data_IF_525881487846
#
_entry.id   IF_525881487846
#
_cell.length_a   1.000
_cell.length_b   1.000
_cell.length_c   1.000
_cell.angle_alpha   90.00
_cell.angle_beta   90.00
_cell.angle_gamma   90.00
#
_symmetry.space_group_name_H-M   'P 1'
#
loop_
_entity.id
_entity.type
_entity.pdbx_description
1 polymer ?
#
# COMPACT_ATOMS: atom_id res chain seq x y z
N UNK A 1 7.58 -12.37 -6.11
CA UNK A 1 7.54 -13.11 -5.22
C UNK A 1 6.40 -13.79 -5.52
N UNK A 2 6.44 -15.16 -4.39
CA UNK A 2 5.67 -16.52 -4.19
C UNK A 2 4.24 -15.71 -4.18
N UNK A 3 3.65 -17.18 -4.14
CA UNK A 3 2.12 -16.38 -3.51
C UNK A 3 2.06 -16.68 -2.30
N UNK A 4 2.64 -17.41 -1.36
CA UNK A 4 2.32 -16.92 -0.05
C UNK A 4 3.29 -15.77 0.19
N UNK A 5 4.51 -15.78 -0.22
CA UNK A 5 5.10 -14.18 0.17
C UNK A 5 4.17 -12.96 -0.87
N UNK A 6 3.14 -13.32 -1.46
CA UNK A 6 2.54 -11.75 -1.30
C UNK A 6 0.95 -12.11 -0.74
N UNK A 7 0.70 -13.23 -0.22
CA UNK A 7 -0.48 -13.41 0.78
C UNK A 7 0.02 -12.71 2.01
N UNK A 8 1.03 -13.26 2.67
CA UNK A 8 1.82 -12.64 3.67
C UNK A 8 2.01 -11.00 3.91
N UNK A 9 2.28 -10.37 2.61
CA UNK A 9 2.22 -9.09 2.27
C UNK A 9 1.14 -8.42 2.65
N UNK A 10 -0.02 -9.00 1.72
CA UNK A 10 -1.44 -8.55 1.60
C UNK A 10 -1.70 -8.39 3.54
N UNK A 11 -1.38 -9.60 4.03
CA UNK A 11 -2.16 -9.91 5.52
C UNK A 11 -1.64 -8.29 6.20
N UNK A 12 -0.08 -8.19 5.93
CA UNK A 12 1.03 -7.01 6.45
C UNK A 12 -0.22 -6.03 6.30
N UNK A 13 -0.41 -5.63 4.94
CA UNK A 13 -1.51 -4.18 4.99
C UNK A 13 -2.36 -4.17 5.47
N UNK A 14 -3.19 -5.03 5.65
CA UNK A 14 -4.33 -5.04 6.17
C UNK A 14 -4.52 -5.42 7.40
N UNK A 15 -3.29 -5.08 7.90
CA UNK A 15 -3.23 -5.68 9.81
C UNK A 15 -2.50 -4.10 10.13
N UNK A 16 -1.91 -3.47 9.33
CA UNK A 16 -0.62 -2.49 9.74
C UNK A 16 -1.22 -1.38 9.05
N UNK A 17 -1.91 -1.01 7.70
CA UNK A 17 -1.99 0.17 7.04
C UNK A 17 -3.56 0.77 6.93
N UNK A 18 -4.14 -0.86 6.91
CA UNK A 18 -5.95 -0.78 7.02
C UNK A 18 -6.40 0.03 7.60
N UNK A 19 -6.17 -0.11 8.90
CA UNK A 19 -6.86 0.69 10.39
C UNK A 19 -6.73 2.02 10.09
N UNK A 20 -5.72 2.40 9.62
CA UNK A 20 -5.28 4.19 9.81
C UNK A 20 -6.04 4.50 8.21
N UNK A 21 -6.17 3.67 7.04
CA UNK A 21 -6.15 4.49 5.34
C UNK A 21 -7.47 3.70 5.43
N UNK A 22 -8.37 3.15 6.23
CA UNK A 22 -9.95 3.31 5.94
C UNK A 22 -10.32 4.60 6.19
N UNK A 23 -9.98 5.37 7.18
CA UNK A 23 -10.22 6.55 7.36
C UNK A 23 -9.70 7.72 6.61
N UNK A 24 -8.75 7.54 5.76
CA UNK A 24 -7.78 8.03 4.99
C UNK A 24 -8.42 8.45 3.17
N UNK A 25 -8.42 9.42 2.84
CA UNK A 25 -9.29 9.92 1.56
C UNK A 25 -8.22 9.26 0.54
N UNK A 26 -8.57 9.58 -0.71
CA UNK A 26 -7.53 8.81 -1.53
C UNK A 26 -6.18 9.73 -1.69
N UNK A 27 -6.38 10.78 -2.00
CA UNK A 27 -4.59 12.40 -2.31
C UNK A 27 -4.48 11.99 -0.82
N UNK A 28 -4.70 11.69 0.44
CA UNK A 28 -3.97 11.37 1.90
C UNK A 28 -2.92 10.06 1.61
N UNK A 29 -3.72 8.89 1.45
CA UNK A 29 -2.95 8.09 0.95
C UNK A 29 -1.53 8.53 -0.12
N UNK A 30 -2.23 9.06 -1.24
CA UNK A 30 -1.06 9.36 -2.40
C UNK A 30 0.12 9.69 -1.29
N UNK A 31 -0.31 10.81 -0.84
CA UNK A 31 0.02 11.94 -0.55
C UNK A 31 1.69 11.03 1.16
N UNK A 32 0.99 10.26 1.54
CA UNK A 32 1.62 9.86 2.42
C UNK A 32 2.60 8.60 1.92
N UNK A 33 2.36 7.67 1.05
CA UNK A 33 3.13 7.19 0.38
C UNK A 33 4.11 7.72 -0.46
N UNK A 34 3.72 8.96 -0.92
CA UNK A 34 4.82 9.55 -1.86
C UNK A 34 6.22 10.51 -0.36
N UNK A 35 5.72 10.45 0.30
CA UNK A 35 6.28 11.11 1.87
C UNK A 35 7.22 9.91 1.86
N UNK A 36 6.84 9.25 2.03
CA UNK A 36 8.00 7.77 2.85
C UNK A 36 8.38 7.21 1.57
N UNK A 37 8.17 6.95 0.42
CA UNK A 37 8.93 7.22 -1.00
C UNK A 37 10.35 7.92 -0.46
N UNK A 38 10.01 8.87 -0.73
CA UNK A 38 11.04 10.16 -0.22
C UNK A 38 11.90 9.86 0.96
N UNK A 39 11.51 9.73 1.93
CA UNK A 39 12.08 9.46 3.29
C UNK A 39 13.33 7.76 3.22
N UNK A 40 12.78 7.13 2.14
CA UNK A 40 13.18 6.07 2.18
C UNK A 40 13.88 5.56 1.48
N UNK A 41 15.03 6.62 0.73
CA UNK A 41 15.80 6.11 -0.40
C UNK A 41 16.42 4.84 -0.85
N UNK A 42 16.34 4.08 -0.09
CA UNK A 42 16.69 2.52 -0.23
C UNK A 42 15.45 1.59 -0.33
N UNK A 43 14.49 2.00 -0.42
CA UNK A 43 12.86 1.29 -0.91
C UNK A 43 13.25 0.95 -2.46
N UNK A 44 13.15 -0.33 -2.97
CA UNK A 44 13.00 -0.32 -4.34
C UNK A 44 12.28 0.14 -5.20
N UNK A 45 12.80 0.39 -6.72
CA UNK A 45 11.65 1.46 -7.14
C UNK A 45 10.57 0.59 -7.60
N UNK A 46 9.29 1.56 -7.42
CA UNK A 46 8.22 1.07 -7.65
C UNK A 46 7.31 0.34 -6.91
N UNK A 47 8.13 -0.04 -5.49
CA UNK A 47 7.44 -0.19 -4.17
C UNK A 47 6.37 0.41 -3.66
N UNK A 48 6.65 1.68 -3.85
CA UNK A 48 5.67 2.92 -3.23
C UNK A 48 4.17 2.70 -4.20
N UNK A 49 4.60 2.48 -5.62
CA UNK A 49 3.15 2.74 -6.73
C UNK A 49 2.68 1.00 -5.98
N UNK A 50 3.59 -0.12 -6.09
CA UNK A 50 2.80 -1.36 -5.93
C UNK A 50 2.24 -1.21 -4.48
N UNK A 51 2.58 -0.75 -3.57
CA UNK A 51 1.79 -0.48 -2.24
C UNK A 51 0.41 0.53 -2.15
N UNK A 52 0.89 1.52 -2.92
CA UNK A 52 -0.11 2.22 -2.93
C UNK A 52 -1.44 1.36 -4.27
N UNK A 53 -1.16 0.67 -4.62
CA UNK A 53 -2.18 -0.24 -5.59
C UNK A 53 -2.82 -1.23 -4.74
N UNK A 54 -2.26 -1.99 -3.85
CA UNK A 54 -2.83 -2.75 -3.21
C UNK A 54 -3.64 -2.14 -1.89
N UNK A 55 -3.15 -0.82 -1.66
CA UNK A 55 -4.01 0.06 -0.60
C UNK A 55 -5.38 0.17 -1.33
N UNK A 56 -5.84 0.29 -2.91
CA UNK A 56 -6.38 0.64 -3.56
C UNK A 56 -7.44 -0.40 -3.89
N UNK A 57 -6.85 -1.48 -4.18
CA UNK A 57 -7.43 -2.77 -4.32
C UNK A 57 -8.22 -3.00 -3.21
N UNK A 58 -7.92 -3.15 -2.10
CA UNK A 58 -8.36 -3.67 -0.69
C UNK A 58 -9.24 -2.76 -0.22
N UNK A 59 -9.18 -1.23 -0.32
CA UNK A 59 -10.01 -0.66 -0.07
C UNK A 59 -11.33 -0.24 -0.86
N UNK A 60 -11.12 0.03 -1.63
CA UNK A 60 -12.18 0.29 -2.85
C UNK A 60 -12.48 -0.85 -3.72
N UNK A 61 -11.95 -2.30 -3.54
CA UNK A 61 -12.23 -3.26 -4.00
C UNK A 61 -12.46 -3.11 -6.08
N UNK A 62 -11.89 -2.58 -7.03
CA UNK A 62 -12.22 -2.29 -8.27
C UNK A 62 -10.92 -3.21 -8.57
N UNK A 63 -11.50 -4.19 -9.01
CA UNK A 63 -11.23 -5.45 -10.20
C UNK A 63 -12.11 -4.12 -11.31
N UNK A 64 -11.49 -4.03 -12.01
CA UNK A 64 -11.91 -3.84 -13.59
C UNK A 64 -12.36 -4.74 -14.15
#
# INVERSE_FOLDING_TARGET
>A
MTIEEQQEFIDKIKETIMPYAQNMTKEQIENLIKTVEKQNPNLPFGFADMLLEQIHFIKYGEKK
#
